data_IF_126811958164
#
_entry.id   IF_126811958164
#
_cell.length_a   1.000
_cell.length_b   1.000
_cell.length_c   1.000
_cell.angle_alpha   90.00
_cell.angle_beta   90.00
_cell.angle_gamma   90.00
#
_symmetry.space_group_name_H-M   'P 1'
#
loop_
_entity.id
_entity.type
_entity.pdbx_description
1 polymer ?
#
# COMPACT_ATOMS: atom_id res chain seq x y z
N UNK A 1 -54.76 52.51 4.68
CA UNK A 1 -55.67 53.62 3.83
C UNK A 1 -55.19 53.06 2.67
N UNK A 2 -56.40 52.73 1.49
CA UNK A 2 -56.57 52.19 -0.14
C UNK A 2 -55.22 51.30 -0.56
N UNK A 3 -54.92 49.80 -1.34
CA UNK A 3 -56.14 49.38 -2.22
C UNK A 3 -55.66 50.29 -3.42
N UNK A 4 -55.24 49.25 -4.38
CA UNK A 4 -55.41 48.54 -5.65
C UNK A 4 -54.61 47.97 -6.70
N UNK A 5 -54.51 46.66 -6.78
CA UNK A 5 -55.62 46.18 -8.09
C UNK A 5 -54.69 46.15 -9.30
N UNK A 6 -54.32 45.09 -9.73
CA UNK A 6 -54.71 44.54 -11.31
C UNK A 6 -54.10 44.91 -12.28
N UNK A 7 -53.42 44.43 -13.54
CA UNK A 7 -54.02 43.60 -14.59
C UNK A 7 -52.99 42.77 -14.95
N UNK A 8 -53.57 41.76 -15.72
CA UNK A 8 -53.08 40.69 -16.67
C UNK A 8 -52.61 41.42 -18.12
N UNK A 9 -51.60 41.19 -18.80
CA UNK A 9 -51.82 40.77 -20.40
C UNK A 9 -50.28 40.27 -20.48
N UNK A 10 -51.26 38.59 -20.88
CA UNK A 10 -50.56 37.84 -22.21
C UNK A 10 -50.14 38.07 -23.46
N UNK A 11 -48.87 37.81 -24.02
CA UNK A 11 -48.92 38.26 -25.68
C UNK A 11 -48.15 36.75 -25.88
N UNK A 12 -48.99 35.91 -26.60
CA UNK A 12 -48.04 34.88 -27.57
C UNK A 12 -47.58 35.44 -28.89
N UNK A 13 -46.19 35.49 -28.89
CA UNK A 13 -45.60 35.33 -30.03
C UNK A 13 -44.90 34.16 -30.65
N UNK A 14 -45.31 33.65 -31.34
CA UNK A 14 -44.45 32.42 -32.46
C UNK A 14 -43.23 33.10 -33.16
N UNK A 15 -42.59 32.32 -33.47
CA UNK A 15 -41.91 31.98 -34.65
C UNK A 15 -40.45 31.98 -34.57
N UNK A 16 -39.46 30.89 -35.21
CA UNK A 16 -39.09 30.92 -35.83
C UNK A 16 -37.87 29.91 -35.71
N UNK A 17 -37.72 28.55 -36.17
CA UNK A 17 -36.32 27.67 -35.90
C UNK A 17 -35.45 27.76 -36.61
N UNK A 18 -34.08 28.07 -36.02
CA UNK A 18 -32.79 27.56 -36.70
C UNK A 18 -32.43 26.52 -35.99
N UNK A 19 -32.55 25.48 -36.53
CA UNK A 19 -31.49 23.71 -36.42
C UNK A 19 -30.00 24.14 -36.40
N UNK A 20 -29.46 24.56 -35.11
CA UNK A 20 -27.83 24.25 -35.24
C UNK A 20 -27.97 23.04 -35.17
N UNK A 21 -27.34 22.27 -35.88
CA UNK A 21 -26.90 20.70 -35.72
C UNK A 21 -25.41 21.42 -34.60
N UNK A 22 -25.39 20.97 -33.29
CA UNK A 22 -24.24 20.80 -32.84
C UNK A 22 -24.01 19.77 -32.39
N UNK A 23 -22.76 19.19 -33.24
CA UNK A 23 -22.18 17.97 -33.10
C UNK A 23 -22.13 18.22 -31.52
N UNK A 24 -22.47 17.53 -30.95
CA UNK A 24 -22.24 16.88 -29.22
C UNK A 24 -21.26 15.99 -29.40
N UNK A 25 -20.26 15.99 -29.21
CA UNK A 25 -19.13 15.33 -29.09
C UNK A 25 -19.87 14.41 -27.86
N UNK A 26 -20.37 12.89 -28.04
CA UNK A 26 -20.15 11.94 -27.08
C UNK A 26 -18.98 11.02 -26.59
N UNK A 27 -18.21 11.99 -25.46
CA UNK A 27 -17.46 11.20 -25.05
C UNK A 27 -17.68 11.71 -23.45
N UNK A 28 -18.83 11.20 -23.15
CA UNK A 28 -19.30 10.87 -21.65
C UNK A 28 -19.19 9.79 -21.89
N UNK A 29 -17.90 8.96 -21.76
CA UNK A 29 -17.87 7.63 -20.82
C UNK A 29 -17.66 8.37 -19.70
N UNK A 30 -19.05 7.57 -19.13
CA UNK A 30 -19.53 7.87 -17.55
C UNK A 30 -18.67 6.32 -17.49
N UNK A 31 -17.37 6.48 -16.71
CA UNK A 31 -16.52 5.46 -15.77
C UNK A 31 -17.32 5.47 -14.28
N UNK A 32 -19.09 4.82 -14.72
CA UNK A 32 -19.21 4.42 -13.59
C UNK A 32 -17.77 3.44 -12.48
N UNK A 33 -17.12 4.61 -11.63
CA UNK A 33 -16.50 3.74 -10.59
C UNK A 33 -17.22 2.65 -10.26
N UNK A 34 -17.46 1.76 -10.42
CA UNK A 34 -18.02 0.24 -9.78
C UNK A 34 -17.24 0.17 -8.60
N UNK A 35 -17.47 1.31 -7.81
CA UNK A 35 -17.07 1.07 -6.21
C UNK A 35 -17.09 -0.21 -5.54
N UNK A 36 -15.73 -0.82 -5.39
CA UNK A 36 -16.21 -2.49 -5.20
C UNK A 36 -17.16 -2.12 -3.75
N UNK A 37 -18.27 -3.27 -3.84
CA UNK A 37 -19.65 -3.19 -3.39
C UNK A 37 -19.00 -4.25 -1.91
N UNK A 38 -18.22 -5.16 -2.16
CA UNK A 38 -17.62 -6.35 -1.45
C UNK A 38 -16.27 -6.78 -1.46
N UNK A 39 -15.82 -7.16 -0.55
CA UNK A 39 -13.97 -7.42 -0.53
C UNK A 39 -13.90 -8.62 -1.61
N UNK A 40 -12.45 -8.11 -2.12
CA UNK A 40 -12.24 -9.28 -3.09
C UNK A 40 -10.84 -10.14 -2.49
N UNK A 41 -9.79 -10.97 -3.47
CA UNK A 41 -9.28 -11.65 -3.16
C UNK A 41 -8.06 -10.99 -4.05
N UNK A 42 -6.72 -10.88 -3.36
CA UNK A 42 -5.59 -10.54 -4.27
C UNK A 42 -5.06 -11.58 -4.19
N UNK A 43 -5.28 -12.05 -5.98
CA UNK A 43 -4.76 -13.54 -6.16
C UNK A 43 -2.76 -13.59 -5.90
N UNK A 44 -2.51 -14.93 -5.69
CA UNK A 44 -1.20 -15.23 -6.11
C UNK A 44 -0.78 -14.56 -7.55
N UNK A 45 0.29 -13.32 -7.30
CA UNK A 45 0.75 -12.79 -8.38
C UNK A 45 1.05 -14.37 -9.70
N UNK A 46 1.72 -15.20 -8.86
CA UNK A 46 2.24 -16.72 -9.94
C UNK A 46 1.49 -16.94 -10.44
N UNK A 47 -0.22 -17.10 -9.90
CA UNK A 47 -1.65 -17.38 -10.89
C UNK A 47 -1.74 -16.44 -11.79
N UNK A 48 -0.89 -15.43 -11.90
CA UNK A 48 -1.33 -14.40 -13.12
C UNK A 48 -0.16 -13.91 -14.12
N UNK A 49 0.89 -14.61 -13.72
CA UNK A 49 1.81 -14.50 -14.46
C UNK A 49 1.96 -15.66 -15.54
N UNK A 50 1.87 -15.18 -16.68
CA UNK A 50 1.58 -16.07 -18.06
C UNK A 50 2.85 -16.08 -18.64
N UNK A 51 3.80 -15.35 -18.32
CA UNK A 51 4.98 -15.60 -19.08
C UNK A 51 5.94 -16.86 -19.10
N UNK A 52 6.57 -16.62 -20.12
CA UNK A 52 7.00 -18.35 -19.97
C UNK A 52 8.37 -18.11 -18.63
N UNK A 53 8.41 -18.93 -18.09
CA UNK A 53 9.60 -19.59 -16.66
C UNK A 53 11.25 -19.24 -17.26
N UNK A 54 11.36 -19.29 -18.67
CA UNK A 54 12.38 -18.23 -18.96
C UNK A 54 12.98 -16.74 -19.12
N UNK A 55 11.48 -16.42 -19.26
CA UNK A 55 11.26 -14.96 -19.32
C UNK A 55 11.24 -14.56 -17.91
N UNK A 56 10.18 -15.34 -17.00
CA UNK A 56 9.95 -14.72 -15.39
C UNK A 56 11.21 -14.75 -14.86
N UNK A 57 12.28 -15.82 -15.10
CA UNK A 57 13.65 -15.62 -14.36
C UNK A 57 14.14 -14.31 -14.93
N UNK A 58 14.02 -13.66 -15.92
CA UNK A 58 14.95 -11.97 -16.10
C UNK A 58 14.14 -11.23 -15.03
N UNK A 59 12.92 -11.18 -14.71
CA UNK A 59 12.32 -10.34 -14.22
C UNK A 59 12.44 -10.61 -12.79
N UNK A 60 13.31 -11.17 -12.02
CA UNK A 60 13.94 -11.47 -10.77
C UNK A 60 15.37 -10.37 -10.62
N UNK A 61 14.42 -9.52 -9.14
CA UNK A 61 15.55 -8.79 -8.82
C UNK A 61 16.51 -9.64 -8.03
N UNK A 62 17.99 -9.21 -8.38
CA UNK A 62 19.45 -9.61 -7.92
C UNK A 62 19.61 -9.13 -6.68
N UNK A 63 20.16 -9.33 -5.53
CA UNK A 63 20.63 -7.57 -4.85
C UNK A 63 21.99 -9.11 -4.35
N UNK A 64 23.05 -8.54 -4.59
CA UNK A 64 24.51 -9.22 -3.98
C UNK A 64 25.28 -7.98 -3.01
N UNK A 65 25.09 -7.17 -3.18
CA UNK A 65 25.95 -5.49 -2.10
C UNK A 65 24.43 -5.30 -1.11
N UNK A 66 24.99 -5.66 0.47
CA UNK A 66 24.48 -4.61 1.50
C UNK A 66 24.38 -2.82 0.68
N UNK A 67 23.58 -2.29 1.02
CA UNK A 67 23.84 -1.05 1.37
C UNK A 67 24.42 0.02 2.21
N UNK A 68 25.52 0.48 1.41
CA UNK A 68 26.08 1.50 1.76
C UNK A 68 25.61 2.43 2.82
N UNK A 69 25.90 2.61 4.81
CA UNK A 69 25.72 3.70 5.60
C UNK A 69 26.24 4.63 4.98
N UNK A 70 25.48 5.85 5.31
CA UNK A 70 25.71 7.12 5.15
C UNK A 70 25.36 7.75 6.17
N UNK A 71 26.02 8.34 7.31
CA UNK A 71 26.02 8.68 8.29
C UNK A 71 26.22 10.16 7.79
N UNK A 72 25.40 11.09 8.20
CA UNK A 72 25.20 12.48 7.85
C UNK A 72 25.61 13.57 8.88
N UNK A 73 25.65 13.04 10.48
CA UNK A 73 25.91 13.53 11.53
C UNK A 73 24.54 13.88 12.08
N UNK A 74 23.72 13.50 11.64
CA UNK A 74 22.22 13.62 12.15
C UNK A 74 21.56 12.19 12.78
N UNK A 75 21.72 12.35 13.85
CA UNK A 75 21.00 11.53 14.73
C UNK A 75 19.25 11.54 15.64
N UNK A 76 18.54 10.50 15.25
CA UNK A 76 17.00 10.20 15.85
C UNK A 76 16.29 10.72 14.58
N UNK A 77 16.76 10.84 13.89
CA UNK A 77 16.30 11.51 12.09
C UNK A 77 15.08 10.36 12.17
N UNK A 78 13.94 10.19 11.33
CA UNK A 78 13.30 9.01 11.22
C UNK A 78 12.96 9.03 9.42
N UNK A 79 12.95 8.01 8.46
CA UNK A 79 12.81 7.90 7.28
C UNK A 79 12.09 6.57 6.53
N UNK A 80 11.19 7.16 6.24
CA UNK A 80 10.11 5.85 5.54
C UNK A 80 10.31 5.78 4.01
N UNK A 81 9.92 4.00 4.05
CA UNK A 81 9.49 4.46 2.39
C UNK A 81 8.65 3.42 2.26
N UNK A 82 7.21 4.16 2.14
CA UNK A 82 6.09 3.51 1.52
C UNK A 82 5.35 3.46 0.04
N UNK A 83 5.03 1.93 -0.33
CA UNK A 83 4.84 1.57 -1.89
C UNK A 83 3.27 1.12 -2.02
N UNK A 84 2.77 1.76 -2.81
CA UNK A 84 1.45 0.83 -3.00
C UNK A 84 1.04 0.99 -4.28
N UNK A 85 0.96 -0.33 -4.94
CA UNK A 85 0.75 -0.57 -6.39
C UNK A 85 -0.64 -1.36 -6.27
N UNK A 86 -1.70 -0.45 -7.10
CA UNK A 86 -3.01 -0.91 -7.76
C UNK A 86 -2.92 -1.10 -9.11
N UNK A 87 -2.39 -0.41 -10.13
CA UNK A 87 -1.85 -0.38 -11.10
C UNK A 87 -0.82 -0.91 -11.87
N UNK A 88 -0.83 -1.92 -12.38
CA UNK A 88 0.54 -2.90 -12.99
C UNK A 88 0.01 -2.68 -14.68
N UNK A 89 1.71 -3.29 -14.81
CA UNK A 89 1.16 -3.58 -16.49
C UNK A 89 0.43 -4.43 -16.97
N UNK A 90 -0.51 -4.38 -17.49
CA UNK A 90 -1.92 -5.40 -18.12
C UNK A 90 -2.65 -5.11 -16.93
N UNK A 91 -3.58 -4.58 -17.43
CA UNK A 91 -5.03 -4.02 -16.47
C UNK A 91 -5.51 -5.71 -15.86
N UNK A 92 -5.22 -6.63 -16.15
CA UNK A 92 -5.32 -8.23 -15.44
C UNK A 92 -4.44 -8.54 -14.45
N UNK A 93 -3.83 -7.35 -14.27
CA UNK A 93 -2.57 -7.68 -13.04
C UNK A 93 -3.35 -6.98 -11.82
N UNK A 94 -4.79 -5.92 -12.14
CA UNK A 94 -4.50 -4.23 -11.08
C UNK A 94 -5.57 -4.87 -9.62
N UNK A 95 -4.98 -4.28 -8.98
CA UNK A 95 -5.52 -4.46 -7.51
C UNK A 95 -6.25 -2.94 -7.45
N UNK A 96 -7.11 -3.04 -6.27
CA UNK A 96 -7.86 -1.60 -5.84
C UNK A 96 -7.46 -0.81 -4.70
N UNK A 97 -7.26 -1.49 -4.03
CA UNK A 97 -6.95 0.15 -2.65
C UNK A 97 -5.42 0.03 -2.20
N UNK A 98 -4.24 -0.65 -3.23
CA UNK A 98 -2.89 -0.53 -2.46
C UNK A 98 -2.32 0.65 -2.17
N UNK A 99 -2.82 1.58 -3.52
CA UNK A 99 -2.45 3.11 -3.17
C UNK A 99 -2.99 3.92 -2.38
N UNK A 100 -3.93 3.38 -2.24
CA UNK A 100 -5.16 4.17 -0.75
C UNK A 100 -4.65 3.66 0.52
N UNK A 101 -3.99 2.40 0.46
CA UNK A 101 -2.69 2.02 1.56
C UNK A 101 -1.89 2.75 1.51
N UNK A 102 -1.01 2.96 0.55
CA UNK A 102 0.11 3.69 1.27
C UNK A 102 0.25 5.83 1.14
N UNK A 103 -1.05 5.79 0.73
CA UNK A 103 -1.61 7.60 0.97
C UNK A 103 -1.92 7.50 2.51
N UNK A 104 -2.41 6.49 3.10
CA UNK A 104 -2.78 6.34 4.42
C UNK A 104 -1.59 6.58 5.54
N UNK A 105 -1.14 5.21 4.87
CA UNK A 105 0.30 4.64 5.80
C UNK A 105 1.11 6.24 5.61
N UNK A 106 1.46 6.84 4.54
CA UNK A 106 2.24 8.06 3.99
C UNK A 106 2.00 9.02 5.14
N UNK A 107 0.54 9.50 5.01
CA UNK A 107 -0.18 10.58 5.99
C UNK A 107 0.20 10.44 7.54
N UNK A 108 0.04 9.16 7.58
CA UNK A 108 0.60 8.82 9.44
C UNK A 108 1.50 8.99 9.22
N UNK A 109 2.56 8.74 8.75
CA UNK A 109 4.34 8.76 9.09
C UNK A 109 4.72 10.37 9.09
N UNK A 110 3.80 10.83 8.28
CA UNK A 110 4.66 12.14 7.91
C UNK A 110 3.72 13.26 9.41
N UNK A 111 2.55 12.80 9.56
CA UNK A 111 2.43 13.08 10.99
C UNK A 111 2.88 12.74 12.35
N UNK A 112 3.84 12.01 12.27
CA UNK A 112 4.67 11.10 13.28
C UNK A 112 6.11 11.99 13.10
N UNK A 113 6.46 13.25 11.43
CA UNK A 113 7.57 13.51 11.87
C UNK A 113 8.68 12.53 10.87
N UNK A 114 8.16 11.27 10.15
CA UNK A 114 8.64 10.76 9.18
C UNK A 114 9.27 11.72 8.05
N UNK A 115 10.52 11.66 7.70
CA UNK A 115 11.39 11.84 6.00
C UNK A 115 10.09 11.05 5.25
N UNK A 116 9.30 10.82 4.72
CA UNK A 116 8.72 9.91 3.63
C UNK A 116 9.23 9.66 2.19
N UNK A 117 8.93 9.17 1.60
CA UNK A 117 10.03 9.00 -0.08
C UNK A 117 7.94 7.78 -0.04
N UNK A 118 7.75 8.02 -1.11
CA UNK A 118 6.96 7.21 -1.87
C UNK A 118 6.88 6.98 -3.49
N UNK A 119 6.03 5.64 -3.40
CA UNK A 119 6.02 5.44 -4.82
C UNK A 119 4.39 4.90 -4.76
N UNK A 120 4.00 5.69 -5.68
CA UNK A 120 2.59 4.47 -6.07
C UNK A 120 2.53 4.65 -7.42
N UNK A 121 1.61 3.17 -7.83
CA UNK A 121 0.85 2.60 -8.99
C UNK A 121 2.95 2.67 -10.09
N UNK A 122 2.49 3.43 -11.40
CA UNK A 122 3.21 3.19 -12.13
C UNK A 122 4.25 4.18 -12.21
N UNK A 123 5.13 5.02 -10.61
CA UNK A 123 6.01 5.34 -10.06
C UNK A 123 6.90 4.14 -9.21
N UNK A 124 6.27 2.91 -8.82
CA UNK A 124 6.73 1.97 -8.27
C UNK A 124 7.45 0.72 -9.22
N UNK A 125 8.23 1.30 -10.39
CA UNK A 125 8.93 0.41 -10.85
C UNK A 125 9.84 -0.46 -10.15
N UNK A 126 10.42 -1.68 -10.68
CA UNK A 126 11.70 -2.12 -10.12
C UNK A 126 12.63 -1.63 -9.56
N UNK A 127 13.31 -0.45 -10.84
CA UNK A 127 14.61 0.07 -10.36
C UNK A 127 14.04 1.43 -9.52
N UNK A 128 13.22 1.80 -9.74
CA UNK A 128 12.42 2.85 -8.49
C UNK A 128 12.41 2.77 -7.30
N UNK A 129 12.19 1.06 -7.14
CA UNK A 129 11.87 0.46 -5.59
C UNK A 129 13.71 0.05 -5.50
N UNK A 130 14.19 -0.55 -6.33
CA UNK A 130 15.23 -0.73 -6.09
C UNK A 130 16.30 0.40 -5.16
N UNK A 131 16.43 1.37 -6.34
CA UNK A 131 17.08 2.89 -5.63
C UNK A 131 16.53 3.11 -4.28
N UNK A 132 15.00 3.66 -3.87
CA UNK A 132 14.59 4.00 -3.00
C UNK A 132 14.96 3.05 -1.95
N UNK A 133 14.84 1.22 -2.10
CA UNK A 133 15.31 0.83 -0.61
C UNK A 133 16.69 0.83 -0.40
N UNK A 134 17.50 1.14 -1.32
CA UNK A 134 18.73 1.56 -1.33
C UNK A 134 19.03 2.79 -0.46
N UNK A 135 18.68 3.70 -0.68
CA UNK A 135 18.23 5.15 0.35
C UNK A 135 17.84 4.98 1.46
N UNK A 136 17.11 4.41 1.79
CA UNK A 136 16.53 3.93 2.99
C UNK A 136 17.27 3.16 3.77
N UNK A 137 17.86 2.14 3.31
CA UNK A 137 18.67 1.41 4.08
C UNK A 137 20.28 1.96 4.32
N UNK A 138 20.58 2.84 3.51
CA UNK A 138 21.63 3.68 3.73
C UNK A 138 21.51 4.66 5.17
N UNK A 139 20.10 5.06 5.37
CA UNK A 139 19.96 5.70 6.50
C UNK A 139 19.62 4.83 7.83
N UNK A 140 19.88 3.55 7.86
CA UNK A 140 19.94 2.91 8.87
C UNK A 140 20.86 2.99 9.63
N UNK A 141 21.11 3.84 9.95
CA UNK A 141 22.49 4.42 11.09
C UNK A 141 21.77 4.09 12.68
N UNK A 142 22.88 3.58 14.02
CA UNK A 142 22.37 3.63 14.45
C UNK A 142 21.77 5.09 14.90
N UNK A 143 21.00 5.14 16.23
CA UNK A 143 20.47 6.42 16.73
C UNK A 143 18.61 6.76 15.37
N UNK A 144 18.84 6.40 13.80
CA UNK A 144 17.90 6.41 13.21
C UNK A 144 16.52 5.65 13.67
N UNK A 145 15.49 6.45 13.34
CA UNK A 145 14.74 5.43 13.16
C UNK A 145 13.99 4.73 11.65
N UNK A 146 13.44 3.55 11.16
CA UNK A 146 13.42 3.56 9.45
C UNK A 146 11.76 2.56 9.73
N UNK A 147 11.28 3.06 8.85
CA UNK A 147 9.99 2.37 8.49
C UNK A 147 10.21 1.69 6.99
N UNK A 148 9.51 0.84 6.49
CA UNK A 148 9.11 0.38 5.51
C UNK A 148 7.90 -0.21 5.30
N UNK A 149 6.99 0.47 4.33
CA UNK A 149 5.51 -0.13 4.15
C UNK A 149 5.39 -0.49 2.45
N UNK A 150 4.82 -1.66 2.80
CA UNK A 150 4.37 -2.14 1.18
C UNK A 150 3.17 -2.58 0.90
N UNK A 151 2.41 -2.44 0.10
CA UNK A 151 0.88 -2.84 -0.48
C UNK A 151 0.69 -3.29 -1.97
N UNK A 152 0.45 -4.53 -2.09
CA UNK A 152 0.37 -4.43 -3.51
C UNK A 152 0.59 -6.21 -3.72
N UNK A 153 0.97 -7.18 -5.12
CA UNK A 153 0.88 -8.18 -5.10
C UNK A 153 1.93 -8.74 -4.62
N UNK A 154 1.66 -9.66 -4.17
CA UNK A 154 2.71 -10.77 -3.49
C UNK A 154 3.06 -12.20 -4.03
N UNK A 155 4.09 -12.81 -4.25
CA UNK A 155 4.04 -14.47 -4.30
C UNK A 155 5.74 -14.60 -3.84
N UNK A 156 5.36 -16.08 -3.33
CA UNK A 156 6.50 -17.09 -2.60
C UNK A 156 7.46 -16.01 -1.77
N UNK A 157 6.99 -14.66 -1.29
CA UNK A 157 8.36 -14.40 -0.50
C UNK A 157 8.73 -13.23 -1.08
N UNK A 158 7.96 -12.51 -2.55
CA UNK A 158 8.63 -11.65 -3.21
C UNK A 158 7.57 -10.59 -2.92
N UNK A 159 7.80 -8.98 -2.95
CA UNK A 159 6.79 -8.11 -3.82
C UNK A 159 6.93 -7.87 -4.82
N UNK A 160 6.05 -7.07 -5.99
CA UNK A 160 5.95 -7.50 -7.36
C UNK A 160 6.00 -5.94 -7.52
N UNK A 161 6.60 -5.22 -8.07
CA UNK A 161 7.35 -4.09 -8.71
C UNK A 161 5.91 -3.95 -9.91
N UNK A 162 5.29 -2.86 -10.38
CA UNK A 162 4.43 -2.18 -11.24
C UNK A 162 4.95 -2.36 -12.91
N UNK A 163 6.30 -2.92 -13.13
CA UNK A 163 6.81 -3.50 -14.11
C UNK A 163 7.06 -4.81 -14.27
N UNK A 164 6.24 -5.72 -13.15
CA UNK A 164 6.30 -7.03 -13.01
C UNK A 164 7.70 -7.76 -12.47
N UNK A 165 8.42 -7.48 -12.03
CA UNK A 165 9.52 -7.59 -11.56
C UNK A 165 9.39 -7.99 -9.82
N UNK A 166 9.67 -8.98 -10.13
CA UNK A 166 10.08 -10.10 -8.29
C UNK A 166 11.06 -9.76 -7.63
N UNK A 167 10.41 -8.82 -6.19
CA UNK A 167 11.80 -8.23 -5.65
C UNK A 167 11.68 -9.34 -4.21
N UNK A 168 12.55 -10.43 -4.06
CA UNK A 168 12.99 -11.00 -2.84
C UNK A 168 13.19 -11.04 -1.30
N UNK A 169 12.85 -11.63 -0.52
CA UNK A 169 13.01 -11.56 0.96
C UNK A 169 14.27 -11.33 1.09
N UNK A 170 15.34 -12.40 0.15
CA UNK A 170 16.87 -12.61 0.13
C UNK A 170 17.05 -11.04 -0.05
N UNK A 171 16.84 -10.50 -1.17
CA UNK A 171 17.03 -9.42 -1.24
C UNK A 171 16.78 -8.14 -0.59
N UNK A 172 15.81 -7.99 -0.04
CA UNK A 172 15.83 -6.79 1.44
C UNK A 172 16.56 -7.74 2.89
N UNK A 173 16.95 -8.86 2.93
CA UNK A 173 18.48 -9.10 3.69
C UNK A 173 19.17 -8.89 3.55
N UNK A 174 19.55 -8.77 2.08
CA UNK A 174 21.20 -8.50 1.64
C UNK A 174 20.95 -6.88 2.12
N UNK A 175 19.95 -6.23 1.41
CA UNK A 175 20.05 -5.01 1.41
C UNK A 175 20.25 -4.02 2.49
N UNK A 176 19.43 -4.77 3.87
CA UNK A 176 19.79 -4.43 5.31
C UNK A 176 20.91 -5.06 6.29
N UNK A 177 21.56 -5.65 5.46
CA UNK A 177 22.55 -6.73 6.26
C UNK A 177 23.48 -5.53 6.92
N UNK A 178 24.15 -4.94 6.47
CA UNK A 178 24.67 -3.71 7.18
C UNK A 178 23.88 -2.59 8.49
N UNK A 179 22.40 -2.31 8.39
CA UNK A 179 22.25 -1.79 9.23
C UNK A 179 22.36 -1.96 10.67
N UNK A 180 22.47 -0.75 11.09
CA UNK A 180 23.06 -0.39 12.52
C UNK A 180 22.01 0.18 13.26
N UNK A 181 20.89 0.57 12.50
CA UNK A 181 19.31 1.31 13.52
C UNK A 181 18.89 -0.10 13.98
N UNK A 182 18.74 0.11 15.59
CA UNK A 182 18.38 -0.52 16.41
C UNK A 182 16.19 -0.33 16.28
N UNK A 183 15.72 0.75 15.50
CA UNK A 183 14.31 1.07 15.75
C UNK A 183 14.05 1.48 14.29
N UNK A 184 13.29 -0.46 13.72
CA UNK A 184 13.08 -0.23 12.17
C UNK A 184 11.71 -1.33 12.31
N UNK A 185 10.59 -0.76 11.65
CA UNK A 185 9.79 -1.08 11.61
C UNK A 185 9.02 -1.46 10.01
N UNK A 186 8.96 -2.68 9.86
CA UNK A 186 8.16 -3.19 8.17
C UNK A 186 6.90 -3.56 8.23
N UNK A 187 6.35 -3.48 7.52
CA UNK A 187 4.95 -3.65 7.06
C UNK A 187 4.38 -4.30 5.31
N UNK A 188 3.87 -5.42 5.43
CA UNK A 188 3.69 -5.59 4.13
C UNK A 188 2.56 -6.40 3.95
N UNK A 189 1.38 -5.59 2.89
CA UNK A 189 -0.02 -6.47 3.13
C UNK A 189 -0.13 -7.08 1.70
N UNK A 190 0.16 -8.06 1.14
CA UNK A 190 0.20 -8.45 0.10
C UNK A 190 0.67 -10.33 0.36
N UNK A 191 -0.11 -11.03 -0.49
CA UNK A 191 0.17 -12.68 -0.82
C UNK A 191 1.46 -13.33 -0.64
N UNK A 192 0.96 -14.46 0.24
CA UNK A 192 2.09 -15.33 -0.10
C UNK A 192 3.87 -14.27 0.77
N UNK A 193 3.88 -13.26 1.74
CA UNK A 193 4.64 -12.85 1.83
C UNK A 193 5.22 -12.97 3.05
N UNK A 194 4.94 -14.41 4.08
CA UNK A 194 5.91 -14.49 5.34
C UNK A 194 6.90 -14.54 5.17
N UNK A 195 7.84 -15.54 4.37
CA UNK A 195 8.92 -15.20 3.95
C UNK A 195 9.62 -13.56 4.48
N UNK A 196 8.95 -12.52 4.19
CA UNK A 196 9.85 -11.10 4.56
C UNK A 196 10.17 -11.38 5.79
N UNK A 197 9.09 -11.40 6.86
CA UNK A 197 8.85 -11.54 8.61
C UNK A 197 10.58 -12.52 9.20
N UNK A 198 10.63 -13.96 8.42
CA UNK A 198 11.49 -14.51 8.49
C UNK A 198 13.39 -13.95 8.27
N UNK A 199 13.12 -13.64 7.02
CA UNK A 199 14.27 -13.10 6.39
C UNK A 199 14.62 -11.32 7.11
N UNK A 200 13.68 -10.89 7.36
CA UNK A 200 14.11 -9.59 7.82
C UNK A 200 14.31 -9.59 9.84
N UNK A 201 14.55 -11.08 10.01
CA UNK A 201 14.07 -10.80 11.64
C UNK A 201 15.36 -10.68 12.47
N UNK A 202 15.64 -9.66 12.84
CA UNK A 202 17.14 -9.02 13.36
C UNK A 202 16.86 -8.03 14.71
N UNK A 203 17.42 -7.98 15.76
CA UNK A 203 17.17 -7.39 17.10
C UNK A 203 17.01 -5.93 16.30
N UNK A 204 15.88 -5.21 16.90
CA UNK A 204 15.63 -3.57 17.24
C UNK A 204 14.71 -4.04 15.58
N UNK A 205 13.91 -4.38 15.44
CA UNK A 205 13.00 -4.29 14.01
C UNK A 205 11.36 -5.51 14.59
N UNK A 206 10.21 -4.25 14.01
CA UNK A 206 9.45 -5.28 14.32
C UNK A 206 8.86 -5.74 12.74
N UNK A 207 8.45 -6.70 12.22
CA UNK A 207 8.01 -7.08 10.92
C UNK A 207 6.53 -7.57 10.76
N UNK A 208 5.65 -6.68 10.39
CA UNK A 208 4.15 -6.98 10.20
C UNK A 208 3.95 -7.73 8.71
N UNK A 209 3.01 -8.92 8.67
CA UNK A 209 2.82 -9.40 7.45
C UNK A 209 1.44 -9.65 7.57
N UNK A 210 0.51 -9.50 6.08
CA UNK A 210 -1.02 -9.65 5.99
C UNK A 210 -1.00 -11.05 5.71
N UNK A 211 -0.20 -11.83 5.29
CA UNK A 211 -0.20 -13.56 4.88
C UNK A 211 0.44 -14.03 5.70
N UNK A 212 0.97 -15.61 5.89
CA UNK A 212 2.03 -16.52 5.34
C UNK A 212 2.72 -16.80 4.34
N UNK A 213 3.54 -17.94 3.88
CA UNK A 213 3.95 -18.55 2.60
C UNK A 213 2.92 -19.05 1.76
N UNK A 214 1.88 -19.35 2.43
CA UNK A 214 0.72 -19.84 1.46
C UNK A 214 -0.93 -19.41 1.33
N UNK A 215 -1.34 -18.60 1.89
CA UNK A 215 -2.43 -17.90 2.16
C UNK A 215 -2.06 -16.50 1.00
N UNK A 216 -3.45 -16.05 0.61
CA UNK A 216 -3.96 -14.84 0.17
C UNK A 216 -4.05 -13.67 1.21
N UNK A 217 -3.94 -12.49 0.74
CA UNK A 217 -4.27 -10.98 1.50
C UNK A 217 -6.11 -10.69 0.65
N UNK A 218 -6.26 -9.80 0.94
CA UNK A 218 -7.59 -8.82 0.28
C UNK A 218 -7.90 -7.67 0.39
N UNK A 219 -7.98 -7.35 -0.41
CA UNK A 219 -8.53 -5.77 -0.51
C UNK A 219 -9.79 -5.82 0.03
N UNK A 220 -10.42 -4.83 1.37
CA UNK A 220 -11.36 -4.19 1.44
C UNK A 220 -12.47 -3.96 0.51
N UNK A 221 -13.82 -3.62 0.84
CA UNK A 221 -14.68 -3.05 0.24
C UNK A 221 -14.91 -1.76 0.14
N UNK A 222 -15.61 -0.85 -0.29
CA UNK A 222 -15.87 0.32 -0.54
C UNK A 222 -15.57 1.24 0.83
N UNK A 223 -16.09 0.74 1.77
CA UNK A 223 -15.89 1.23 3.46
C UNK A 223 -14.89 1.33 3.72
N UNK A 224 -14.37 0.19 3.37
CA UNK A 224 -12.72 0.26 3.92
C UNK A 224 -11.83 0.95 3.10
N UNK A 225 -11.98 1.21 1.66
CA UNK A 225 -11.17 1.72 1.06
C UNK A 225 -9.54 1.49 1.25
N UNK A 226 -9.53 0.40 1.36
CA UNK A 226 -8.07 0.32 1.91
C UNK A 226 -7.73 -1.88 1.71
N UNK A 227 -6.57 -2.50 1.66
CA UNK A 227 -6.46 -3.72 2.02
C UNK A 227 -6.87 -4.33 3.52
N UNK A 228 -7.38 -5.12 4.00
CA UNK A 228 -7.84 -5.49 4.95
C UNK A 228 -7.19 -5.66 5.77
N UNK A 229 -5.95 -6.15 5.69
CA UNK A 229 -5.08 -5.86 7.00
C UNK A 229 -4.21 -4.19 7.69
N UNK A 230 -4.29 -3.43 5.97
CA UNK A 230 -3.69 -2.02 6.41
C UNK A 230 -5.13 -1.30 7.14
N UNK A 231 -5.99 -1.42 7.02
CA UNK A 231 -7.37 -0.84 7.36
C UNK A 231 -7.26 -1.28 8.78
N UNK A 232 -7.20 -2.19 9.07
CA UNK A 232 -7.06 -2.50 10.71
C UNK A 232 -5.87 -1.91 11.26
N UNK A 233 -4.38 -1.54 10.50
CA UNK A 233 -3.45 -1.12 11.19
C UNK A 233 -3.96 0.52 11.25
N UNK A 234 -4.44 1.25 10.28
CA UNK A 234 -4.70 2.46 10.26
C UNK A 234 -5.67 2.76 11.65
N UNK A 235 -7.50 1.82 12.01
CA UNK A 235 -7.89 1.87 12.84
C UNK A 235 -7.04 1.46 13.87
N UNK A 236 -6.34 0.46 14.32
CA UNK A 236 -5.53 0.86 15.09
C UNK A 236 -4.58 1.66 15.78
N UNK A 237 -4.19 2.96 15.19
CA UNK A 237 -3.48 4.06 15.22
C UNK A 237 -4.68 5.34 15.19
N UNK A 238 -5.67 5.22 14.89
CA UNK A 238 -6.62 6.48 14.35
C UNK A 238 -7.58 6.30 15.12
N UNK A 239 -8.25 5.41 15.40
CA UNK A 239 -9.64 4.89 16.09
C UNK A 239 -9.29 4.23 17.23
N UNK A 240 -8.46 3.57 17.69
CA UNK A 240 -7.63 2.61 19.21
C UNK A 240 -7.04 3.85 19.81
N UNK A 241 -6.52 4.64 18.96
CA UNK A 241 -5.77 5.47 19.89
C UNK A 241 -4.62 4.63 20.34
N UNK A 242 -3.70 3.82 19.62
CA UNK A 242 -2.45 2.82 20.13
C UNK A 242 -0.99 3.67 19.17
N UNK A 243 -0.42 3.85 20.16
CA UNK A 243 0.69 4.43 19.99
C UNK A 243 2.07 3.86 19.67
N UNK A 244 2.16 2.51 20.16
CA UNK A 244 2.64 1.58 20.10
C UNK A 244 2.80 0.12 18.64
N UNK A 245 3.59 0.53 18.15
CA UNK A 245 3.72 -0.58 16.53
C UNK A 245 3.40 -2.15 17.08
N UNK A 246 3.53 -2.65 18.33
CA UNK A 246 3.38 -4.00 18.81
C UNK A 246 1.90 -3.92 18.83
N UNK A 247 1.23 -2.88 19.84
CA UNK A 247 -0.14 -2.88 19.82
C UNK A 247 -0.77 -2.93 18.63
N UNK A 248 -0.62 -2.24 17.79
CA UNK A 248 -1.41 -2.17 16.35
C UNK A 248 -1.36 -3.10 15.65
N UNK A 249 -0.16 -3.73 15.50
CA UNK A 249 0.11 -5.06 14.61
C UNK A 249 -0.51 -6.34 15.57
N UNK A 250 -0.83 -6.43 16.60
CA UNK A 250 -1.58 -7.50 17.48
C UNK A 250 -2.55 -7.05 17.07
N UNK A 251 -3.33 -6.06 17.31
CA UNK A 251 -4.77 -5.76 16.80
C UNK A 251 -5.31 -5.98 15.34
N UNK A 252 -4.16 -5.13 14.39
CA UNK A 252 -4.57 -5.54 12.97
C UNK A 252 -4.46 -7.10 13.00
N UNK A 253 -3.72 -8.20 13.40
CA UNK A 253 -3.74 -9.40 13.29
C UNK A 253 -4.73 -10.07 13.70
N UNK A 254 -5.69 -9.52 14.89
CA UNK A 254 -6.27 -9.99 15.76
C UNK A 254 -7.77 -9.53 14.60
N UNK A 255 -7.97 -8.77 14.18
CA UNK A 255 -9.25 -7.83 13.37
C UNK A 255 -9.29 -8.34 12.47
N UNK A 256 -8.01 -9.02 11.65
CA UNK A 256 -8.81 -9.17 10.32
C UNK A 256 -8.69 -10.92 10.40
N UNK A 257 -7.91 -11.39 11.68
CA UNK A 257 -8.80 -13.06 11.63
C UNK A 257 -10.42 -13.10 12.07
N UNK A 258 -10.60 -12.68 12.53
CA UNK A 258 -12.20 -12.12 12.96
C UNK A 258 -12.91 -11.71 11.56
N UNK A 259 -12.46 -10.57 10.92
CA UNK A 259 -13.16 -10.18 9.28
C UNK A 259 -12.76 -11.59 8.75
N UNK A 260 -11.63 -12.41 8.78
CA UNK A 260 -11.75 -13.60 7.85
C UNK A 260 -13.06 -14.65 8.18
N UNK A 261 -13.17 -14.82 9.66
CA UNK A 261 -14.22 -15.42 9.92
C UNK A 261 -15.79 -15.34 9.82
N UNK A 262 -15.86 -13.43 9.78
CA UNK A 262 -17.39 -13.39 9.35
C UNK A 262 -17.10 -13.66 7.72
N UNK A 263 -16.25 -13.80 6.84
CA UNK A 263 -16.36 -13.60 5.52
C UNK A 263 -15.96 -14.99 4.77
N UNK A 264 -15.88 -15.97 5.86
CA UNK A 264 -15.37 -17.58 4.92
C UNK A 264 -14.12 -17.31 4.77
N UNK A 265 -13.39 -16.61 4.64
CA UNK A 265 -11.76 -16.51 3.86
C UNK A 265 -10.67 -17.11 5.18
N UNK A 266 -9.59 -18.06 4.14
CA UNK A 266 -8.45 -17.96 4.97
C UNK A 266 -7.59 -16.82 5.12
N UNK A 267 -7.31 -16.50 6.06
CA UNK A 267 -5.83 -15.34 6.21
C UNK A 267 -4.96 -15.74 7.21
N UNK A 268 -3.71 -15.38 7.27
CA UNK A 268 -2.93 -15.23 8.28
C UNK A 268 -1.68 -14.57 8.49
N UNK A 269 -2.08 -13.58 9.11
CA UNK A 269 -1.69 -12.37 9.47
C UNK A 269 -0.83 -12.61 10.74
N UNK A 270 0.54 -12.18 10.37
CA UNK A 270 1.38 -12.45 11.42
C UNK A 270 2.12 -11.23 11.71
N UNK A 271 2.80 -11.24 13.19
CA UNK A 271 4.27 -10.41 13.09
C UNK A 271 5.78 -10.58 13.74
N UNK A 272 6.67 -10.15 13.65
CA UNK A 272 7.61 -10.74 14.39
C UNK A 272 8.32 -9.41 15.06
N UNK A 273 8.17 -9.35 16.05
CA UNK A 273 8.98 -8.07 17.37
C UNK A 273 10.41 -9.10 17.62
N UNK A 274 11.03 -7.99 17.62
CA UNK A 274 12.63 -8.42 17.68
C UNK A 274 13.43 -6.58 18.71
N UNK A 275 12.02 -5.88 18.91
CA UNK A 275 12.67 -4.66 18.93
C UNK A 275 12.26 -4.62 20.60
N UNK A 276 13.50 -4.07 21.59
CA UNK A 276 13.42 -3.92 23.34
C UNK A 276 12.57 -2.60 23.63
N UNK A 277 11.91 -2.86 24.22
CA UNK A 277 10.86 -2.18 24.74
C UNK A 277 9.52 -1.73 23.98
N UNK A 278 8.78 -0.38 23.83
CA UNK A 278 7.63 -0.37 23.23
C UNK A 278 8.10 0.78 22.00
N UNK A 279 7.74 0.23 20.52
CA UNK A 279 8.35 1.09 19.52
C UNK A 279 7.21 1.91 18.75
N UNK A 280 6.69 2.89 19.58
CA UNK A 280 6.50 4.54 19.37
C UNK A 280 6.69 4.66 17.73
N UNK A 281 5.53 5.45 16.58
CA UNK A 281 5.62 5.70 15.62
C UNK A 281 6.37 7.18 15.50
#
# INVERSE_FOLDING_TARGET
>A
MKIQKLTKLALVAMLAGLTLISCSKKDDVNLTNDEQTSYSVRPDFATLDNRPADVIAKFQVTETEPAKLVDNGEKGAKYALVIGISNYAGTANDLQYCDDDAIDWKNRLVAEGYTVTSLIDLAATSSAIQSALTTLASKAIAGNEITFIYSGHGSSGNIISTDLYYISSSYFKTKFANATSTKMFFSFDACQIGAMATSLNKTGRIIAVASNTTVYSYDGDATMKNGVFTYYQMKGFDSMGYIYVENDCSYACTQMKAWARTNGVTVAPSYKDSYTGSFDL
#
